data_IF_862025178649
#
_entry.id   IF_862025178649
#
_cell.length_a   1.000
_cell.length_b   1.000
_cell.length_c   1.000
_cell.angle_alpha   90.00
_cell.angle_beta   90.00
_cell.angle_gamma   90.00
#
_symmetry.space_group_name_H-M   'P 1'
#
loop_
_entity.id
_entity.type
_entity.pdbx_description
1 polymer ?
#
# COMPACT_ATOMS: atom_id res chain seq x y z
N UNK A 1 -14.02 9.56 -5.84
CA UNK A 1 -14.30 10.20 -4.45
C UNK A 1 -13.90 11.65 -4.35
N UNK A 2 -14.69 11.94 -4.03
CA UNK A 2 -14.24 14.14 -3.78
C UNK A 2 -13.40 13.87 -2.48
N UNK A 3 -11.93 14.37 -3.28
CA UNK A 3 -10.62 14.77 -2.39
C UNK A 3 -11.04 16.26 -1.39
N UNK A 4 -11.11 15.99 -0.09
CA UNK A 4 -11.40 17.29 0.89
C UNK A 4 -9.89 17.52 0.67
N UNK A 5 -9.40 18.71 0.41
CA UNK A 5 -8.02 18.97 0.57
C UNK A 5 -7.47 19.39 2.10
N UNK A 6 -8.45 19.72 2.85
CA UNK A 6 -8.34 19.77 4.55
C UNK A 6 -7.33 18.20 4.98
N UNK A 7 -7.63 17.17 4.45
CA UNK A 7 -7.19 15.95 4.34
C UNK A 7 -6.21 15.28 3.58
N UNK A 8 -6.63 15.62 2.51
CA UNK A 8 -5.58 15.41 1.03
C UNK A 8 -4.96 16.54 0.97
N UNK A 9 -3.66 15.87 0.90
CA UNK A 9 -2.30 16.66 0.24
C UNK A 9 -1.50 15.99 -1.02
N UNK A 10 -0.96 17.17 -1.64
CA UNK A 10 -0.20 16.38 -3.39
C UNK A 10 0.59 17.66 -3.48
N UNK A 11 2.03 17.06 -3.47
CA UNK A 11 2.67 17.85 -3.88
C UNK A 11 3.85 17.66 -5.40
N UNK A 12 2.56 16.68 -6.11
CA UNK A 12 2.82 16.37 -7.62
C UNK A 12 3.68 15.06 -7.88
N UNK A 13 3.63 14.22 -6.90
CA UNK A 13 3.72 13.09 -7.03
C UNK A 13 2.96 11.85 -6.94
N UNK A 14 2.50 11.58 -5.36
CA UNK A 14 1.64 11.27 -4.40
C UNK A 14 0.98 11.41 -3.57
N UNK A 15 -0.29 11.53 -3.90
CA UNK A 15 -1.56 12.47 -2.73
C UNK A 15 -1.15 11.82 -1.49
N UNK A 16 -1.10 12.17 -0.50
CA UNK A 16 -0.71 11.71 0.90
C UNK A 16 -2.38 12.35 1.73
N UNK A 17 -3.04 11.07 2.32
CA UNK A 17 -4.04 11.29 3.04
C UNK A 17 -3.71 11.22 4.48
N UNK A 18 -4.53 12.83 5.54
CA UNK A 18 -3.28 13.02 6.73
C UNK A 18 -4.68 13.38 7.43
N UNK A 19 -5.46 12.47 8.13
CA UNK A 19 -6.60 12.84 9.28
C UNK A 19 -6.26 11.96 10.23
N UNK A 20 -6.18 13.01 12.11
CA UNK A 20 -5.98 12.71 13.54
C UNK A 20 -7.20 11.41 13.20
N UNK A 21 -6.50 10.27 14.07
CA UNK A 21 -7.59 9.10 14.65
C UNK A 21 -8.12 7.99 13.22
N UNK A 22 -7.64 8.68 11.82
CA UNK A 22 -8.26 7.71 10.99
C UNK A 22 -7.50 6.91 10.73
N UNK A 23 -8.09 5.55 10.58
CA UNK A 23 -7.01 4.09 10.86
C UNK A 23 -7.02 3.86 8.62
N UNK A 24 -5.75 3.72 8.39
CA UNK A 24 -5.16 3.69 7.44
C UNK A 24 -4.95 2.07 6.90
N UNK A 25 -5.30 1.68 6.16
CA UNK A 25 -4.42 0.53 5.17
C UNK A 25 -4.14 0.76 3.90
N UNK A 26 -2.56 0.30 4.21
CA UNK A 26 -1.50 0.81 3.42
C UNK A 26 -1.11 -0.65 2.59
N UNK A 27 -0.73 -0.93 1.02
CA UNK A 27 -0.24 -1.46 0.95
C UNK A 27 0.89 -0.92 -0.39
N UNK A 28 1.69 -1.99 -0.71
CA UNK A 28 2.65 -2.10 -1.52
C UNK A 28 3.25 -2.90 -2.23
N UNK A 29 3.87 -2.94 -3.19
CA UNK A 29 4.61 -4.28 -4.10
C UNK A 29 5.87 -3.64 -4.02
N UNK A 30 6.68 -4.54 -4.97
CA UNK A 30 8.01 -4.97 -5.87
C UNK A 30 7.37 -4.02 -6.67
N UNK A 31 8.50 -3.12 -7.52
CA UNK A 31 8.19 -2.96 -9.14
C UNK A 31 7.83 -3.83 -9.95
N UNK A 32 8.53 -4.66 -9.74
CA UNK A 32 8.55 -6.21 -10.85
C UNK A 32 7.39 -6.95 -10.60
N UNK A 33 6.71 -7.18 -9.58
CA UNK A 33 6.02 -7.73 -8.97
C UNK A 33 4.51 -7.94 -9.78
N UNK A 34 4.33 -6.91 -11.02
CA UNK A 34 3.67 -6.86 -11.62
C UNK A 34 3.43 -6.24 -12.87
N UNK A 35 3.94 -7.05 -14.05
CA UNK A 35 4.43 -6.57 -15.37
C UNK A 35 3.32 -4.97 -15.69
N UNK A 36 4.04 -4.15 -15.89
CA UNK A 36 3.54 -2.94 -16.41
C UNK A 36 2.41 -2.80 -17.53
N UNK A 37 2.61 -3.81 -18.35
CA UNK A 37 1.63 -3.78 -19.41
C UNK A 37 0.46 -4.89 -19.00
N UNK A 38 0.42 -5.47 -18.24
CA UNK A 38 -1.24 -6.16 -17.29
C UNK A 38 -1.81 -5.15 -16.42
N UNK A 39 -0.98 -4.11 -15.51
CA UNK A 39 -1.28 -3.58 -14.83
C UNK A 39 -2.42 -2.25 -15.78
N UNK A 40 -2.01 -1.75 -16.48
CA UNK A 40 -2.37 -0.94 -17.21
C UNK A 40 -3.23 -1.48 -18.19
N UNK A 41 -3.36 -2.47 -18.74
CA UNK A 41 -4.30 -3.18 -19.64
C UNK A 41 -5.78 -3.65 -18.33
N UNK A 42 -5.39 -3.59 -16.93
CA UNK A 42 -6.55 -3.56 -15.75
C UNK A 42 -7.15 -1.74 -15.21
N UNK A 43 -6.34 -1.13 -15.76
CA UNK A 43 -6.56 0.39 -15.76
C UNK A 43 -7.30 0.84 -17.06
N UNK A 44 -7.23 0.72 -17.92
CA UNK A 44 -7.97 0.60 -19.30
C UNK A 44 -9.72 -0.08 -19.02
N UNK A 45 -9.71 -0.98 -18.31
CA UNK A 45 -10.88 -1.78 -17.77
C UNK A 45 -11.75 -0.98 -17.27
N UNK A 46 -10.71 -0.53 -15.80
CA UNK A 46 -11.14 0.30 -15.09
C UNK A 46 -11.79 1.52 -15.63
N UNK A 47 -10.72 2.12 -16.17
CA UNK A 47 -11.61 3.53 -17.04
C UNK A 47 -12.56 3.12 -17.75
N UNK A 48 -12.61 2.17 -18.58
CA UNK A 48 -13.76 1.63 -19.19
C UNK A 48 -14.81 1.68 -18.45
N UNK A 49 -15.03 1.53 -16.91
CA UNK A 49 -16.24 0.88 -16.37
C UNK A 49 -16.65 -0.64 -16.19
N UNK A 50 -15.83 -1.31 -17.12
CA UNK A 50 -15.72 -2.75 -17.72
C UNK A 50 -15.18 -3.53 -15.71
N UNK A 51 -15.12 -3.08 -14.97
CA UNK A 51 -14.94 -3.88 -13.86
C UNK A 51 -14.89 -2.59 -12.62
N UNK A 52 -15.08 -2.81 -11.45
CA UNK A 52 -15.09 -1.93 -10.45
C UNK A 52 -13.68 -1.85 -9.85
N UNK A 53 -13.33 -0.68 -9.11
CA UNK A 53 -12.37 -0.80 -8.26
C UNK A 53 -11.84 -1.85 -7.10
N UNK A 54 -13.19 -2.65 -6.60
CA UNK A 54 -13.15 -3.78 -5.60
C UNK A 54 -12.27 -4.95 -6.59
N UNK A 55 -12.77 -5.50 -8.19
CA UNK A 55 -12.51 -6.20 -9.03
C UNK A 55 -10.83 -5.78 -9.33
N UNK A 56 -10.64 -4.16 -9.73
CA UNK A 56 -8.97 -4.20 -9.58
C UNK A 56 -8.37 -4.54 -8.81
N UNK A 57 -8.46 -4.16 -7.48
CA UNK A 57 -7.14 -4.17 -6.24
C UNK A 57 -7.31 -6.06 -6.17
N UNK A 58 -8.68 -6.90 -6.46
CA UNK A 58 -8.71 -7.93 -6.22
C UNK A 58 -8.13 -9.08 -7.44
N UNK A 59 -8.24 -8.10 -8.79
CA UNK A 59 -6.77 -8.47 -9.90
C UNK A 59 -5.80 -8.49 -9.53
N UNK A 60 -4.83 -6.98 -8.74
CA UNK A 60 -3.54 -7.01 -8.61
C UNK A 60 -3.30 -7.97 -7.32
N UNK A 61 -3.72 -8.56 -6.25
CA UNK A 61 -3.70 -9.21 -5.24
C UNK A 61 -3.71 -10.38 -5.49
N UNK A 62 -4.42 -10.99 -6.07
CA UNK A 62 -4.43 -12.45 -7.16
C UNK A 62 -2.99 -12.48 -7.76
N UNK A 63 -2.87 -11.68 -8.29
CA UNK A 63 -1.33 -11.56 -9.04
C UNK A 63 0.03 -11.22 -7.71
N UNK A 64 0.09 -10.45 -7.18
CA UNK A 64 1.07 -10.85 -6.30
C UNK A 64 0.62 -12.18 -5.33
N UNK A 65 -0.11 -12.58 -5.06
CA UNK A 65 0.23 -14.18 -4.45
C UNK A 65 0.32 -14.95 -5.18
N UNK A 66 0.57 -14.89 -7.03
CA UNK A 66 1.47 -15.97 -7.65
C UNK A 66 3.08 -15.45 -7.29
N UNK A 67 3.64 -14.94 -6.58
CA UNK A 67 5.11 -14.39 -6.14
C UNK A 67 6.07 -14.01 -7.33
N UNK A 68 5.21 -13.34 -8.50
CA UNK A 68 6.54 -12.92 -9.48
C UNK A 68 7.19 -11.77 -9.09
N UNK A 69 7.90 -11.67 -9.97
CA UNK A 69 9.14 -10.67 -10.01
C UNK A 69 10.22 -11.28 -8.54
N UNK A 70 11.35 -10.53 -8.15
CA UNK A 70 12.72 -10.76 -7.44
C UNK A 70 12.17 -11.34 -6.48
N UNK A 71 11.34 -11.30 -5.63
CA UNK A 71 10.97 -11.49 -4.37
C UNK A 71 11.75 -11.16 -3.11
N UNK A 72 12.31 -10.09 -3.28
CA UNK A 72 13.73 -9.58 -2.41
C UNK A 72 12.82 -9.43 -1.05
N UNK A 73 11.72 -9.35 -0.84
CA UNK A 73 11.24 -9.55 0.53
C UNK A 73 11.17 -11.10 1.04
N UNK A 74 11.39 -12.28 0.54
CA UNK A 74 11.04 -13.39 0.78
C UNK A 74 12.74 -13.39 1.59
N UNK A 75 13.70 -12.79 1.42
CA UNK A 75 14.97 -12.73 2.19
C UNK A 75 14.77 -12.61 3.51
N UNK A 76 15.01 -13.10 4.40
CA UNK A 76 14.88 -12.47 5.85
C UNK A 76 15.27 -11.19 6.40
N UNK A 77 16.44 -10.95 5.51
CA UNK A 77 17.57 -9.69 6.43
C UNK A 77 16.38 -8.54 5.58
N UNK A 78 16.15 -8.39 4.38
CA UNK A 78 15.56 -7.88 3.83
C UNK A 78 14.04 -7.56 4.25
N UNK A 79 13.46 -8.30 4.91
CA UNK A 79 12.61 -8.48 5.92
C UNK A 79 11.93 -7.73 6.48
N UNK A 80 13.28 -8.00 7.40
CA UNK A 80 13.74 -7.73 8.43
C UNK A 80 13.71 -5.72 8.77
N UNK A 81 14.18 -5.38 7.49
CA UNK A 81 14.76 -3.71 7.54
C UNK A 81 13.17 -3.63 7.56
N UNK A 82 12.18 -3.52 6.41
CA UNK A 82 10.39 -3.23 6.53
C UNK A 82 10.12 -3.56 7.97
N UNK A 83 10.64 -5.04 8.83
CA UNK A 83 9.65 -4.70 9.74
C UNK A 83 10.17 -3.86 10.73
N UNK A 84 11.39 -4.16 10.97
CA UNK A 84 12.09 -3.05 12.12
C UNK A 84 11.48 -1.19 11.88
N UNK A 85 11.76 -1.18 10.70
CA UNK A 85 11.04 0.21 10.62
C UNK A 85 9.44 0.14 10.61
N UNK A 86 8.78 -0.45 10.85
CA UNK A 86 7.55 -0.41 10.91
C UNK A 86 7.37 0.00 12.45
N UNK A 87 8.42 -1.36 13.30
CA UNK A 87 7.91 -1.60 14.86
C UNK A 87 8.65 -0.24 15.51
N UNK A 88 9.29 0.24 14.77
CA UNK A 88 10.53 1.30 15.39
C UNK A 88 9.24 2.68 16.12
N UNK A 89 8.54 3.04 15.08
CA UNK A 89 7.06 3.88 15.54
C UNK A 89 6.01 3.16 15.84
N UNK A 90 5.92 2.40 16.23
CA UNK A 90 4.86 2.04 16.87
C UNK A 90 4.67 2.31 18.58
N UNK A 91 3.81 2.92 18.95
CA UNK A 91 3.50 3.78 19.92
C UNK A 91 3.81 5.24 20.41
N UNK A 92 5.39 5.54 19.13
CA UNK A 92 5.46 6.95 18.92
C UNK A 92 4.53 7.78 18.41
N UNK A 93 4.42 7.26 16.26
CA UNK A 93 4.33 8.37 15.88
C UNK A 93 3.09 7.42 15.27
N UNK A 94 2.85 6.19 15.19
CA UNK A 94 1.13 5.41 15.24
C UNK A 94 0.97 4.43 16.05
N UNK A 95 -0.60 4.34 16.03
CA UNK A 95 -0.36 2.32 16.15
C UNK A 95 -0.36 1.78 15.24
N UNK A 96 0.29 0.60 15.17
CA UNK A 96 0.28 -0.66 14.26
C UNK A 96 -0.55 -1.44 14.75
N UNK A 97 -1.62 -1.79 14.30
CA UNK A 97 -2.56 -2.47 14.49
C UNK A 97 -2.54 -4.12 14.07
N UNK A 98 -2.44 -4.45 12.96
CA UNK A 98 -1.60 -5.51 12.09
C UNK A 98 -1.02 -5.02 10.74
N UNK A 99 -0.26 -6.31 10.39
CA UNK A 99 0.21 -6.32 9.17
C UNK A 99 1.22 -7.65 8.83
N UNK A 100 1.52 -7.71 7.46
CA UNK A 100 2.52 -8.97 6.88
C UNK A 100 3.43 -7.72 5.62
N UNK A 101 4.46 -9.21 5.84
CA UNK A 101 5.55 -8.99 4.67
C UNK A 101 5.23 -9.88 3.83
N UNK A 102 4.89 -9.76 2.93
CA UNK A 102 4.68 -11.06 1.92
C UNK A 102 6.05 -10.97 0.81
N UNK A 103 6.56 -12.29 -0.04
CA UNK A 103 7.62 -12.11 -0.90
C UNK A 103 8.21 -11.35 -1.74
N UNK A 104 6.47 -10.62 -1.89
CA UNK A 104 6.67 -9.39 -3.30
C UNK A 104 6.03 -8.12 -3.14
N UNK A 105 4.95 -8.09 -1.96
CA UNK A 105 4.42 -7.24 -1.31
C UNK A 105 4.23 -6.83 0.11
N UNK A 106 2.92 -5.86 0.78
CA UNK A 106 2.87 -5.93 1.79
C UNK A 106 1.38 -5.27 2.10
N UNK A 107 1.25 -5.93 3.62
CA UNK A 107 -0.51 -4.92 3.85
C UNK A 107 0.19 -4.42 5.49
N UNK A 108 -0.50 -3.13 5.47
CA UNK A 108 -0.22 -2.80 6.57
C UNK A 108 -1.22 -1.80 7.11
N UNK A 109 -2.00 -1.95 8.21
CA UNK A 109 -3.40 -1.55 9.43
C UNK A 109 -2.18 -1.03 10.48
N UNK A 110 -2.44 0.94 10.60
CA UNK A 110 -2.12 1.52 11.25
C UNK A 110 -3.11 2.44 11.64
N UNK A 111 -2.94 3.17 12.83
CA UNK A 111 -3.68 4.64 13.59
C UNK A 111 -2.23 5.75 13.47
N UNK A 112 -2.52 6.41 12.55
CA UNK A 112 -1.35 7.94 12.99
C UNK A 112 -2.01 8.33 14.59
N UNK A 113 -1.27 8.72 15.11
CA UNK A 113 -1.46 9.57 16.37
C UNK A 113 -2.24 10.95 16.08
N UNK A 114 -2.87 11.84 16.51
CA UNK A 114 -2.98 13.07 16.51
C UNK A 114 -1.59 14.05 15.80
N UNK A 115 -1.97 14.69 15.17
CA UNK A 115 -0.73 15.95 14.66
C UNK A 115 0.40 15.40 14.24
N UNK A 116 0.71 14.01 14.09
CA UNK A 116 1.27 12.97 13.02
C UNK A 116 1.13 12.84 11.50
N UNK A 117 1.78 13.57 10.81
CA UNK A 117 2.26 13.08 9.38
C UNK A 117 2.93 11.88 8.26
N UNK A 118 2.14 11.06 8.12
CA UNK A 118 3.27 9.34 7.52
C UNK A 118 3.57 9.82 5.75
#
# INVERSE_FOLDING_TARGET
>A
MNKDPRYWHSRGYLPHFDKDGYTQFITFRLADSVPQAVLENWRDDLERDEITDADFRRRVENYLDQNYGDGSLRIPAIANIVQETLLKWDGERYRLISWVIMPNHGHIFLSPFDGISL
#
